data_IF_034408719401
#
_entry.id   IF_034408719401
#
_cell.length_a   1.000
_cell.length_b   1.000
_cell.length_c   1.000
_cell.angle_alpha   90.00
_cell.angle_beta   90.00
_cell.angle_gamma   90.00
#
_symmetry.space_group_name_H-M   'P 1'
#
loop_
_entity.id
_entity.type
_entity.pdbx_description
1 polymer ?
#
# COMPACT_ATOMS: atom_id res chain seq x y z
N UNK A 1 11.16 -16.06 -3.38
CA UNK A 1 11.38 -14.72 -3.66
C UNK A 1 11.68 -13.30 -2.39
N UNK A 2 12.87 -13.12 -2.64
CA UNK A 2 12.91 -12.34 -1.02
C UNK A 2 12.44 -11.15 -1.61
N UNK A 3 12.28 -9.95 -0.54
CA UNK A 3 12.03 -8.93 -1.06
C UNK A 3 13.24 -7.91 -1.50
N UNK A 4 13.19 -6.41 -2.17
CA UNK A 4 14.49 -5.58 -1.70
C UNK A 4 14.55 -5.21 -0.37
N UNK A 5 15.61 -4.81 -0.20
CA UNK A 5 16.22 -4.77 1.32
C UNK A 5 15.67 -3.73 1.70
N UNK A 6 15.17 -3.37 3.17
CA UNK A 6 14.51 -2.84 3.47
C UNK A 6 12.62 -2.66 3.02
N UNK A 7 11.97 -3.51 2.29
CA UNK A 7 10.43 -3.82 1.82
C UNK A 7 10.30 -5.03 2.70
N UNK A 8 10.90 -5.77 3.72
CA UNK A 8 11.06 -7.15 3.99
C UNK A 8 9.71 -7.62 4.75
N UNK A 9 9.50 -5.94 5.44
CA UNK A 9 8.57 -5.88 6.72
C UNK A 9 6.57 -5.72 5.91
N UNK A 10 6.91 -5.70 4.67
CA UNK A 10 5.64 -5.67 3.76
C UNK A 10 5.70 -6.61 2.94
N UNK A 11 6.14 -7.68 2.97
CA UNK A 11 6.14 -8.99 2.11
C UNK A 11 5.16 -10.08 2.90
N UNK A 12 4.40 -10.08 1.98
CA UNK A 12 3.73 -9.94 0.73
C UNK A 12 2.85 -8.94 0.51
N UNK A 13 3.34 -7.98 -0.35
CA UNK A 13 2.45 -6.76 -0.67
C UNK A 13 1.68 -6.82 -2.23
N UNK A 14 0.49 -6.16 -2.19
CA UNK A 14 -0.26 -6.01 -3.23
C UNK A 14 -0.09 -4.81 -3.65
N UNK A 15 0.42 -4.58 -5.03
CA UNK A 15 0.10 -3.28 -5.71
C UNK A 15 -0.87 -3.10 -7.07
N UNK A 16 -1.14 -2.15 -7.04
CA UNK A 16 -2.39 -1.67 -7.94
C UNK A 16 -2.43 -0.59 -8.77
N UNK A 17 -3.06 -0.11 -9.63
CA UNK A 17 -3.33 0.86 -10.56
C UNK A 17 -4.41 1.71 -9.83
N UNK A 18 -4.90 2.43 -8.73
CA UNK A 18 -5.68 3.44 -8.61
C UNK A 18 -6.41 4.27 -9.03
N UNK A 19 -7.59 4.52 -9.07
CA UNK A 19 -7.78 5.14 -10.35
C UNK A 19 -8.78 6.04 -9.18
N UNK A 20 -8.45 7.42 -9.07
CA UNK A 20 -9.04 8.25 -7.85
C UNK A 20 -10.27 8.93 -8.57
N UNK A 21 -11.18 9.32 -7.73
CA UNK A 21 -12.44 9.72 -8.49
C UNK A 21 -12.42 11.22 -9.14
N UNK A 22 -11.69 11.84 -9.10
CA UNK A 22 -10.93 13.06 -9.80
C UNK A 22 -10.07 12.64 -11.47
N UNK A 23 -10.41 11.58 -11.57
CA UNK A 23 -9.70 10.97 -12.61
C UNK A 23 -8.46 10.45 -12.94
N UNK A 24 -7.43 10.71 -11.54
CA UNK A 24 -5.43 10.44 -11.93
C UNK A 24 -5.55 8.75 -11.80
N UNK A 25 -4.61 8.19 -12.32
CA UNK A 25 -4.42 6.69 -11.82
C UNK A 25 -3.11 7.08 -11.15
N UNK A 26 -2.90 6.26 -9.78
CA UNK A 26 -1.57 6.24 -9.10
C UNK A 26 -1.19 4.78 -9.23
N UNK A 27 -0.12 4.40 -9.11
CA UNK A 27 0.73 3.24 -8.53
C UNK A 27 1.09 3.52 -7.36
N UNK A 28 0.31 2.76 -6.50
CA UNK A 28 0.21 2.24 -4.75
C UNK A 28 0.21 0.98 -4.35
N UNK A 29 0.57 0.90 -3.20
CA UNK A 29 0.67 -0.48 -2.66
C UNK A 29 -0.62 -0.62 -1.43
N UNK A 30 -1.73 -1.80 -2.21
CA UNK A 30 -2.60 -2.10 -0.94
C UNK A 30 -2.18 -2.24 0.12
N UNK A 31 -2.87 -2.34 1.43
CA UNK A 31 -2.98 -2.03 2.72
C UNK A 31 -3.84 -2.93 3.82
N UNK A 32 -4.61 -3.38 5.07
CA UNK A 32 -5.03 -3.75 5.11
C UNK A 32 -6.18 -5.08 4.69
N UNK A 33 -5.43 -5.85 3.72
CA UNK A 33 -6.27 -7.00 3.15
C UNK A 33 -5.57 -8.32 4.13
N UNK A 34 -6.56 -8.84 4.19
CA UNK A 34 -6.87 -9.76 4.65
C UNK A 34 -6.15 -11.00 4.15
N UNK A 35 -6.97 -11.56 2.65
CA UNK A 35 -6.07 -12.37 1.91
C UNK A 35 -6.17 -11.63 0.45
N UNK A 36 -5.02 -12.12 -0.54
CA UNK A 36 -5.00 -11.20 -1.73
C UNK A 36 -6.27 -11.70 -2.77
N UNK A 37 -7.33 -12.47 -2.10
CA UNK A 37 -8.31 -13.18 -3.24
C UNK A 37 -9.20 -11.88 -2.96
N UNK A 38 -9.32 -11.67 -1.79
CA UNK A 38 -10.45 -10.55 -1.89
C UNK A 38 -10.34 -9.26 -2.62
N UNK A 39 -9.07 -9.12 -3.04
CA UNK A 39 -8.70 -8.15 -3.75
C UNK A 39 -9.53 -7.97 -5.37
N UNK A 40 -10.29 -7.40 -5.60
CA UNK A 40 -10.87 -7.69 -6.91
C UNK A 40 -11.36 -5.64 -8.01
N UNK A 41 -10.87 -5.94 -9.17
CA UNK A 41 -10.61 -4.63 -10.24
C UNK A 41 -12.02 -4.11 -9.84
N UNK A 42 -11.86 -2.82 -9.84
CA UNK A 42 -13.39 -1.99 -9.54
C UNK A 42 -13.96 -1.88 -7.72
N UNK A 43 -12.71 -2.50 -7.25
CA UNK A 43 -13.06 -2.13 -5.20
C UNK A 43 -13.16 -1.16 -5.24
N UNK A 44 -13.58 -0.27 -3.81
CA UNK A 44 -13.26 1.11 -3.70
C UNK A 44 -12.41 1.05 -2.69
N UNK A 45 -11.40 1.77 -2.79
CA UNK A 45 -10.32 2.23 -1.77
C UNK A 45 -10.30 3.36 -1.28
N UNK A 46 -9.67 3.61 -0.07
CA UNK A 46 -9.39 5.07 0.06
C UNK A 46 -8.29 5.01 0.19
N UNK A 47 -7.13 6.52 0.31
CA UNK A 47 -5.95 6.64 0.57
C UNK A 47 -5.58 6.90 2.30
N UNK A 48 -4.81 6.59 2.75
CA UNK A 48 -4.12 6.42 3.96
C UNK A 48 -2.55 6.60 4.33
N UNK A 49 -2.18 7.40 5.31
CA UNK A 49 -0.95 7.68 5.57
C UNK A 49 -0.09 6.41 6.38
N UNK A 50 0.94 5.97 5.58
CA UNK A 50 1.36 4.56 6.18
C UNK A 50 2.97 5.00 6.49
N UNK A 51 3.76 4.57 7.21
CA UNK A 51 5.01 3.98 7.75
C UNK A 51 5.87 3.32 5.90
N UNK A 52 6.45 3.97 5.71
CA UNK A 52 6.73 3.19 4.56
C UNK A 52 8.47 2.46 4.53
N UNK A 53 9.11 3.14 5.54
CA UNK A 53 10.87 2.92 5.54
C UNK A 53 11.16 3.59 6.54
N UNK A 54 11.78 2.73 7.77
CA UNK A 54 12.54 3.41 8.64
C UNK A 54 14.41 3.20 8.64
N UNK A 55 14.81 4.33 8.43
CA UNK A 55 16.34 4.44 7.42
C UNK A 55 17.93 3.96 8.68
N UNK A 56 17.04 2.78 9.33
CA UNK A 56 18.10 2.21 10.37
C UNK A 56 17.54 2.73 11.63
N UNK A 57 17.81 2.39 12.45
CA UNK A 57 17.33 2.10 14.18
C UNK A 57 17.62 3.74 14.35
N UNK A 58 18.08 4.58 14.23
CA UNK A 58 18.29 5.86 14.26
C UNK A 58 18.15 7.13 13.56
N UNK A 59 17.03 6.60 12.38
CA UNK A 59 16.79 6.79 11.04
C UNK A 59 15.44 7.49 10.68
N UNK A 60 15.55 8.08 9.96
CA UNK A 60 14.08 8.80 9.56
C UNK A 60 13.22 8.17 8.99
N UNK A 61 11.88 8.50 9.97
CA UNK A 61 10.98 7.46 9.34
C UNK A 61 10.10 8.16 8.67
N UNK A 62 10.01 7.51 7.35
CA UNK A 62 9.42 7.98 6.01
C UNK A 62 8.02 7.45 5.91
N UNK A 63 7.29 8.55 5.87
CA UNK A 63 5.33 8.25 5.53
C UNK A 63 5.15 8.59 4.50
N UNK A 64 4.57 7.96 3.70
CA UNK A 64 3.92 7.33 2.40
C UNK A 64 2.51 6.96 2.32
N UNK A 65 1.84 7.50 1.11
CA UNK A 65 0.38 6.87 1.24
C UNK A 65 0.39 5.53 0.67
N UNK A 66 -0.87 4.86 0.84
CA UNK A 66 -1.22 3.74 0.56
C UNK A 66 -2.64 3.68 0.53
N UNK A 67 -3.21 2.74 -0.22
CA UNK A 67 -4.83 2.52 -0.05
C UNK A 67 -5.15 1.48 0.62
N UNK A 68 -6.37 1.20 1.20
CA UNK A 68 -7.19 0.47 1.83
C UNK A 68 -8.83 0.53 1.58
N UNK A 69 -9.22 -0.92 1.43
CA UNK A 69 -10.53 -1.04 1.25
C UNK A 69 -11.23 0.28 1.98
N UNK A 70 -12.22 0.57 1.65
CA UNK A 70 -13.41 1.66 2.02
C UNK A 70 -14.32 0.35 3.18
N UNK A 71 -13.95 0.51 4.33
CA UNK A 71 -15.14 0.16 5.55
C UNK A 71 -16.38 0.30 5.14
N UNK A 72 -17.56 -0.05 4.95
CA UNK A 72 -18.51 0.27 5.14
C UNK A 72 -19.02 0.52 6.56
#
# INVERSE_FOLDING_TARGET
MDAPEGFEESAPYLVALVKLDEGPMLTAQLTDIASPEQVQIGMRVEMVTRRIRTNGPDGIIEYGYKFRPVHS
#
